data_IF_964850462844
#
_entry.id   IF_964850462844
#
_cell.length_a   1.000
_cell.length_b   1.000
_cell.length_c   1.000
_cell.angle_alpha   90.00
_cell.angle_beta   90.00
_cell.angle_gamma   90.00
#
_symmetry.space_group_name_H-M   'P 1'
#
loop_
_entity.id
_entity.type
_entity.pdbx_description
1 polymer ?
#
# COMPACT_ATOMS: atom_id res chain seq x y z
N UNK A 1 7.23 6.21 7.32
CA UNK A 1 7.18 5.10 6.19
C UNK A 1 6.07 4.81 6.05
N UNK A 2 5.00 4.21 6.95
CA UNK A 2 3.91 3.52 6.71
C UNK A 2 3.05 3.77 6.11
N UNK A 3 3.11 5.36 5.81
CA UNK A 3 2.13 6.21 5.01
C UNK A 3 2.25 5.68 3.26
N UNK A 4 3.86 6.06 2.90
CA UNK A 4 4.06 5.62 1.60
C UNK A 4 3.79 4.03 1.46
N UNK A 5 4.04 3.56 2.23
CA UNK A 5 3.62 1.64 2.26
C UNK A 5 2.06 1.73 2.18
N UNK A 6 1.26 2.20 2.86
CA UNK A 6 -0.32 1.62 2.62
C UNK A 6 -0.68 3.18 1.24
N UNK A 7 0.07 3.63 1.08
CA UNK A 7 -0.01 4.25 -0.20
C UNK A 7 -0.56 3.19 -1.48
N UNK A 8 1.01 2.75 -1.59
CA UNK A 8 1.22 1.36 -1.94
C UNK A 8 0.24 0.72 -2.14
N UNK A 9 -0.15 -0.44 -0.74
CA UNK A 9 -1.32 -1.18 -0.77
C UNK A 9 -2.50 -0.87 -1.25
N UNK A 10 -2.92 0.55 -0.77
CA UNK A 10 -4.10 1.09 -1.64
C UNK A 10 -4.13 1.06 -3.07
N UNK A 11 -3.05 1.57 -4.28
CA UNK A 11 -3.07 1.36 -5.20
C UNK A 11 -2.88 -0.47 -5.74
N UNK A 12 -2.42 -0.97 -5.02
CA UNK A 12 -2.60 -2.56 -4.97
C UNK A 12 -3.80 -3.27 -4.78
N UNK A 13 -4.54 -2.50 -4.39
CA UNK A 13 -6.26 -2.89 -4.25
C UNK A 13 -6.74 -3.01 -5.40
N UNK A 14 -6.24 -1.51 -6.54
CA UNK A 14 -6.81 -1.18 -7.80
C UNK A 14 -6.57 -2.61 -8.91
N UNK A 15 -5.25 -3.47 -8.82
CA UNK A 15 -4.95 -4.62 -9.39
C UNK A 15 -6.19 -5.41 -9.33
N UNK A 16 -6.43 -6.37 -10.51
CA UNK A 16 -7.55 -7.89 -10.33
C UNK A 16 -7.41 -7.62 -8.91
N UNK A 17 -8.84 -8.43 -8.53
CA UNK A 17 -9.49 -8.44 -7.35
C UNK A 17 -8.94 -9.82 -6.91
N UNK A 18 -8.27 -10.41 -5.76
CA UNK A 18 -7.77 -11.61 -5.30
C UNK A 18 -9.03 -11.59 -3.72
N UNK A 19 -9.91 -12.86 -3.79
CA UNK A 19 -10.62 -13.24 -3.13
C UNK A 19 -10.33 -14.41 -2.38
N UNK A 20 -10.26 -14.34 -0.77
CA UNK A 20 -10.52 -15.65 0.53
C UNK A 20 -11.79 -15.46 1.05
N UNK A 21 -12.07 -16.60 1.34
CA UNK A 21 -13.48 -17.18 2.46
C UNK A 21 -14.21 -15.75 2.26
N UNK A 22 -14.53 -15.42 1.01
CA UNK A 22 -15.50 -14.29 0.44
C UNK A 22 -14.97 -12.43 0.63
N UNK A 23 -13.63 -12.84 1.34
CA UNK A 23 -12.98 -11.18 1.46
C UNK A 23 -11.70 -10.93 0.39
N UNK A 24 -11.81 -10.30 -0.28
CA UNK A 24 -11.22 -9.08 -1.42
C UNK A 24 -9.55 -9.26 0.02
N UNK A 25 -8.31 -9.76 -0.85
CA UNK A 25 -7.03 -9.81 -0.19
C UNK A 25 -5.98 -9.04 -1.00
N UNK A 26 -5.25 -8.69 -0.63
CA UNK A 26 -3.92 -7.85 -1.20
C UNK A 26 -2.70 -8.02 -0.38
N UNK A 27 -2.22 -8.98 -1.69
CA UNK A 27 -0.49 -9.04 -1.61
C UNK A 27 0.35 -8.33 -1.26
N UNK A 28 0.83 -7.97 -0.46
CA UNK A 28 2.22 -7.39 0.37
C UNK A 28 3.67 -7.38 -1.09
N UNK A 29 3.35 -8.96 -1.84
CA UNK A 29 4.08 -8.50 -2.89
C UNK A 29 3.89 -7.92 -4.09
N UNK A 30 2.36 -7.45 -3.94
CA UNK A 30 1.96 -6.69 -5.39
C UNK A 30 2.40 -4.99 -4.74
N UNK A 31 2.03 -4.91 -3.65
CA UNK A 31 2.90 -3.26 -3.13
C UNK A 31 3.90 -3.46 -3.64
N UNK A 32 4.75 -4.24 -3.06
CA UNK A 32 6.03 -4.28 -3.18
C UNK A 32 6.82 -3.90 -4.75
N UNK A 33 5.68 -4.76 -5.74
CA UNK A 33 5.99 -4.24 -7.39
C UNK A 33 6.00 -2.66 -7.65
N UNK A 34 5.17 -2.07 -6.86
CA UNK A 34 4.76 -1.19 -7.39
C UNK A 34 5.83 0.06 -6.15
N UNK A 35 5.79 -0.09 -5.36
CA UNK A 35 7.80 0.26 -4.51
C UNK A 35 8.81 0.24 -4.92
N UNK A 36 8.66 -1.16 -5.87
CA UNK A 36 10.28 -1.17 -7.11
C UNK A 36 10.37 -0.44 -7.94
N UNK A 37 9.11 -0.04 -8.55
CA UNK A 37 9.37 0.67 -9.67
C UNK A 37 8.99 0.03 -11.09
N UNK A 38 8.66 -1.12 -10.51
CA UNK A 38 8.64 -2.48 -11.98
C UNK A 38 7.30 -2.61 -12.16
N UNK A 39 6.43 -1.69 -12.24
CA UNK A 39 4.56 -1.57 -12.55
C UNK A 39 4.55 -1.47 -14.13
N UNK A 40 5.30 -0.80 -14.78
CA UNK A 40 4.92 -1.31 -16.35
C UNK A 40 5.34 -2.56 -16.71
N UNK A 41 6.37 -3.27 -16.05
CA UNK A 41 6.80 -4.54 -16.42
C UNK A 41 5.99 -5.63 -15.85
N UNK A 42 5.50 -5.46 -14.55
CA UNK A 42 4.39 -6.39 -13.69
C UNK A 42 3.48 -6.65 -13.24
N UNK A 43 2.50 -5.64 -13.46
CA UNK A 43 1.26 -4.73 -13.04
C UNK A 43 0.67 -5.31 -14.97
N UNK A 44 -0.40 -6.38 -14.72
CA UNK A 44 -1.49 -6.74 -15.85
C UNK A 44 -2.10 -5.24 -15.98
N UNK A 45 -2.10 -5.29 -17.12
CA UNK A 45 -3.32 -4.10 -17.31
C UNK A 45 -2.59 -2.52 -17.24
N UNK A 46 -1.14 -2.61 -17.25
CA UNK A 46 -0.53 -1.27 -16.42
C UNK A 46 -0.62 0.04 -17.37
N UNK A 47 -1.27 0.00 -18.97
CA UNK A 47 -0.71 0.36 -20.01
C UNK A 47 -3.13 1.03 -20.04
N UNK A 48 -3.84 0.42 -19.32
CA UNK A 48 -5.32 0.79 -19.24
C UNK A 48 -5.13 1.20 -17.79
N UNK A 49 -4.70 1.33 -16.80
CA UNK A 49 -4.33 2.68 -15.82
C UNK A 49 -4.53 3.74 -15.98
N UNK A 50 -5.05 4.40 -15.38
CA UNK A 50 -5.45 6.06 -15.10
C UNK A 50 -4.77 6.71 -15.41
N UNK A 51 -4.00 8.07 -15.90
CA UNK A 51 -2.93 8.82 -15.64
C UNK A 51 -3.06 9.48 -14.47
N UNK A 52 -3.96 9.39 -13.96
CA UNK A 52 -4.09 10.34 -12.16
C UNK A 52 -3.49 8.84 -11.67
N UNK A 53 -3.99 7.64 -11.83
CA UNK A 53 -3.47 6.37 -10.80
C UNK A 53 -2.14 6.15 -11.28
N UNK A 54 -1.78 6.74 -12.08
CA UNK A 54 0.09 6.07 -12.51
C UNK A 54 0.61 7.82 -12.08
N UNK A 55 -0.18 8.52 -11.78
CA UNK A 55 0.45 9.83 -11.63
C UNK A 55 0.95 9.87 -9.95
N UNK A 56 -0.17 8.77 -9.09
CA UNK A 56 -0.14 9.04 -8.13
C UNK A 56 1.14 7.89 -7.64
N UNK A 57 0.72 6.54 -8.15
CA UNK A 57 2.22 5.69 -8.14
C UNK A 57 3.72 6.57 -8.24
N UNK A 58 3.77 7.21 -9.32
CA UNK A 58 4.76 8.43 -9.35
C UNK A 58 5.02 9.29 -7.90
N UNK A 59 3.86 9.48 -7.21
CA UNK A 59 4.06 10.15 -6.23
C UNK A 59 4.70 9.34 -4.93
N UNK A 60 4.29 8.12 -4.81
CA UNK A 60 4.50 7.07 -3.86
C UNK A 60 6.10 6.67 -3.74
N UNK A 61 6.49 6.44 -5.26
CA UNK A 61 7.92 6.04 -5.86
C UNK A 61 8.45 7.51 -5.32
N UNK A 62 8.46 8.65 -5.43
CA UNK A 62 9.08 9.96 -5.32
C UNK A 62 9.53 10.00 -3.78
N UNK A 63 8.36 9.56 -2.61
CA UNK A 63 8.04 9.25 -1.36
C UNK A 63 8.73 8.18 -0.37
N UNK A 64 9.09 6.72 -1.61
CA UNK A 64 9.96 5.80 -1.16
C UNK A 64 11.11 6.05 -0.39
N UNK A 65 11.55 5.25 0.42
CA UNK A 65 13.03 5.02 1.09
C UNK A 65 13.66 3.81 0.31
N UNK A 66 14.89 3.91 0.26
CA UNK A 66 15.48 2.38 -0.68
C UNK A 66 14.89 0.98 0.07
N UNK A 67 14.73 0.81 1.57
CA UNK A 67 14.98 -0.32 2.12
C UNK A 67 13.17 -0.58 1.01
N UNK A 68 12.52 0.08 0.92
CA UNK A 68 11.21 -0.46 0.46
C UNK A 68 11.24 -1.56 -1.14
N UNK A 69 12.44 -0.80 -1.67
CA UNK A 69 12.53 -1.76 -3.13
C UNK A 69 12.89 -3.30 -3.05
N UNK A 70 12.99 -4.07 -0.80
CA UNK A 70 13.25 -4.72 -0.76
C UNK A 70 12.11 -5.75 -0.38
N UNK A 71 11.49 -6.49 -1.04
CA UNK A 71 10.37 -7.56 -0.46
C UNK A 71 10.59 -7.57 1.14
N UNK A 72 11.62 -8.31 1.51
CA UNK A 72 11.67 -8.97 3.16
C UNK A 72 11.35 -7.59 3.72
N UNK A 73 11.86 -6.02 3.26
CA UNK A 73 11.91 -4.88 4.26
C UNK A 73 10.68 -4.32 4.55
N UNK A 74 9.78 -4.86 3.37
CA UNK A 74 8.38 -4.34 3.28
C UNK A 74 7.55 -5.70 4.36
N UNK A 75 7.33 -6.52 3.81
CA UNK A 75 6.96 -7.57 4.94
C UNK A 75 7.59 -7.61 6.19
N UNK A 76 8.53 -7.21 6.78
CA UNK A 76 9.18 -6.86 7.85
C UNK A 76 8.39 -5.86 8.53
N UNK A 77 8.24 -4.88 7.72
CA UNK A 77 7.87 -3.54 8.36
C UNK A 77 6.45 -3.63 8.18
N UNK A 78 5.30 -4.19 7.36
CA UNK A 78 4.15 -4.54 7.43
C UNK A 78 3.75 -5.83 9.10
N UNK A 79 4.49 -6.89 9.43
CA UNK A 79 4.84 -7.58 10.39
C UNK A 79 5.15 -6.72 11.65
N UNK A 80 5.76 -5.46 11.44
CA UNK A 80 6.02 -4.91 12.80
C UNK A 80 4.53 -4.02 12.96
N UNK A 81 4.46 -3.47 12.19
CA UNK A 81 3.26 -2.19 12.22
C UNK A 81 2.38 -3.21 12.79
N UNK A 82 1.47 -4.36 12.37
CA UNK A 82 0.93 -5.13 12.86
C UNK A 82 0.70 -5.69 14.22
N UNK A 83 1.85 -6.11 14.59
CA UNK A 83 2.27 -6.34 15.69
C UNK A 83 2.87 -5.42 17.38
N UNK A 84 3.17 -4.33 16.93
CA UNK A 84 3.27 -3.43 18.01
C UNK A 84 3.01 -1.77 16.96
N UNK A 85 1.72 -1.37 17.02
CA UNK A 85 1.23 0.04 16.04
C UNK A 85 1.80 1.36 16.57
N UNK A 86 2.33 2.03 16.06
CA UNK A 86 2.61 3.10 16.33
C UNK A 86 1.27 4.15 16.60
N UNK A 87 0.89 4.81 17.22
CA UNK A 87 -0.85 5.88 17.07
C UNK A 87 -0.76 6.33 16.14
N UNK A 88 0.24 6.90 15.51
CA UNK A 88 -0.06 7.49 13.65
C UNK A 88 0.40 6.37 12.24
N UNK A 89 0.29 5.35 12.79
CA UNK A 89 0.67 4.61 11.81
C UNK A 89 -0.87 4.38 11.11
N UNK A 90 -1.35 4.41 9.91
CA UNK A 90 -2.43 4.07 8.99
C UNK A 90 -3.02 3.09 8.73
N UNK A 91 -1.84 2.03 8.38
CA UNK A 91 -2.30 0.58 7.84
C UNK A 91 -3.20 0.08 9.15
N UNK A 92 -2.80 -0.15 10.08
CA UNK A 92 -3.74 -0.87 11.08
C UNK A 92 -5.64 -0.16 10.81
N UNK A 93 -5.40 0.58 10.79
CA UNK A 93 -6.93 1.75 10.47
C UNK A 93 -7.81 1.01 9.54
N UNK A 94 -6.65 1.07 8.27
CA UNK A 94 -7.34 0.68 6.94
C UNK A 94 -7.29 -0.65 6.35
N UNK A 95 -6.36 -1.74 6.91
CA UNK A 95 -6.35 -3.23 7.02
C UNK A 95 -6.21 -3.67 8.12
N UNK A 96 -6.93 -5.05 8.05
CA UNK A 96 -6.02 -5.99 8.62
C UNK A 96 -5.44 -7.05 8.37
N UNK A 97 -4.43 -7.53 9.26
CA UNK A 97 -3.53 -8.82 8.87
C UNK A 97 -4.27 -10.16 8.34
N UNK A 98 -3.83 -10.55 6.85
CA UNK A 98 -4.26 -11.50 6.64
C UNK A 98 -2.73 -12.83 6.19
N UNK A 99 -2.81 -13.63 6.67
CA UNK A 99 -1.91 -14.77 6.36
C UNK A 99 -2.54 -15.95 5.20
N UNK A 100 -1.09 -15.81 4.23
CA UNK A 100 -1.42 -17.38 3.05
C UNK A 100 -1.15 -18.48 3.64
N UNK A 101 -2.37 -19.56 3.84
CA UNK A 101 -2.35 -20.69 4.14
C UNK A 101 -1.06 -21.68 4.41
N UNK A 102 0.03 -21.14 3.57
CA UNK A 102 1.52 -21.70 3.54
C UNK A 102 2.56 -21.24 4.50
N UNK A 103 2.06 -20.14 5.12
CA UNK A 103 3.22 -18.96 5.70
C UNK A 103 3.63 -18.56 5.29
N UNK A 104 3.58 -18.73 3.87
CA UNK A 104 5.40 -17.99 2.54
C UNK A 104 4.77 -16.34 2.17
N UNK A 105 3.63 -16.14 2.06
CA UNK A 105 3.35 -14.82 1.60
C UNK A 105 2.05 -13.99 2.51
N UNK A 106 2.75 -12.67 2.70
CA UNK A 106 1.74 -11.51 3.57
C UNK A 106 0.78 -11.11 2.76
N UNK A 107 -0.24 -11.43 3.36
CA UNK A 107 -1.62 -10.61 2.87
C UNK A 107 -1.97 -9.87 4.12
N UNK A 108 -3.24 -8.49 3.24
CA UNK A 108 -3.48 -7.59 4.33
C UNK A 108 -5.34 -7.91 3.71
N UNK A 109 -6.21 -7.44 4.46
CA UNK A 109 -7.45 -7.50 4.05
C UNK A 109 -7.74 -5.89 4.33
N UNK A 110 -8.22 -5.40 3.29
CA UNK A 110 -8.83 -4.15 3.20
C UNK A 110 -10.27 -4.20 4.01
N UNK A 111 -10.26 -3.39 5.02
CA UNK A 111 -11.57 -3.22 6.35
C UNK A 111 -11.82 -1.86 6.12
N UNK A 112 -11.61 -0.49 5.16
CA UNK A 112 -12.15 0.78 5.31
C UNK A 112 -13.15 0.86 3.94
N UNK A 113 -14.09 -0.05 3.21
CA UNK A 113 -14.74 0.08 2.06
C UNK A 113 -14.76 1.61 1.29
N UNK A 114 -13.61 2.14 1.66
CA UNK A 114 -13.29 3.46 0.70
C UNK A 114 -12.63 3.21 -0.34
N UNK A 115 -13.00 3.86 -1.86
CA UNK A 115 -12.16 4.34 -2.95
C UNK A 115 -10.24 4.03 -2.57
N UNK A 116 -9.81 3.19 -3.55
CA UNK A 116 -8.18 2.82 -3.04
C UNK A 116 -7.51 3.83 -3.57
N UNK A 117 -8.00 4.86 -4.69
CA UNK A 117 -7.29 5.88 -5.11
C UNK A 117 -7.42 7.12 -4.73
N UNK A 118 -8.73 7.15 -3.95
CA UNK A 118 -8.78 8.41 -2.69
C UNK A 118 -8.20 8.07 -1.73
N UNK A 119 -8.12 6.86 -0.92
CA UNK A 119 -7.30 6.51 -0.03
C UNK A 119 -5.45 6.58 -0.45
N UNK A 120 -5.13 6.20 -1.46
CA UNK A 120 -3.73 6.66 -2.16
C UNK A 120 -3.54 8.41 -2.12
N UNK A 121 -4.31 8.93 -2.62
CA UNK A 121 -3.90 10.14 -2.30
C UNK A 121 -3.97 11.05 -1.19
N UNK A 122 -5.00 10.57 -0.25
CA UNK A 122 -5.36 11.07 1.16
C UNK A 122 -3.48 11.00 2.17
N UNK A 123 -3.64 9.63 1.58
CA UNK A 123 -1.68 9.39 2.45
C UNK A 123 -0.45 10.23 2.24
N UNK A 124 -0.55 10.39 0.28
CA UNK A 124 0.35 10.91 -0.30
C UNK A 124 0.47 12.33 -0.26
N UNK A 125 -0.47 13.03 0.02
CA UNK A 125 -1.03 14.70 0.40
C UNK A 125 -0.13 15.19 1.46
N UNK A 126 0.92 15.80 1.99
CA UNK A 126 1.42 16.21 2.86
C UNK A 126 0.07 16.86 3.57
N UNK A 127 -0.13 16.35 4.74
CA UNK A 127 -0.97 17.52 5.69
C UNK A 127 -0.31 18.87 5.63
N UNK A 128 -1.16 19.88 5.33
CA UNK A 128 -0.45 21.20 5.38
C UNK A 128 -0.69 21.31 6.92
N UNK A 129 0.57 21.48 7.21
CA UNK A 129 0.38 21.95 8.52
C UNK A 129 -0.22 23.54 8.55
N UNK A 130 -1.21 23.81 9.17
CA UNK A 130 -1.88 25.26 9.16
C UNK A 130 -0.34 26.07 9.62
N UNK A 131 -0.20 27.62 8.66
CA UNK A 131 0.75 27.94 9.21
C UNK A 131 0.34 29.24 10.55
N UNK A 132 0.08 28.56 11.38
CA UNK A 132 -0.86 29.36 12.92
C UNK A 132 -0.29 28.74 14.43
N UNK A 133 0.84 27.70 14.56
CA UNK A 133 1.00 27.60 16.05
C UNK A 133 2.50 27.51 16.30
N UNK A 134 3.36 28.83 16.12
CA UNK A 134 4.39 29.28 16.66
C UNK A 134 4.36 30.84 17.24
#
# INVERSE_FOLDING_TARGET
MSRTLAGALALADLLPARFRDGRQVVHVADAHVLLSGHAPRAVAGWEQWSEADKQRLGAVLGARHRGEALLQHVERTVYNVFHAPDADDPLPALYALGHSERGRAFEVLPTHGQDPSGVAERLLTPTRTCPGDL
#
